data_IF_458445940738
#
_entry.id   IF_458445940738
#
_cell.length_a   1.000
_cell.length_b   1.000
_cell.length_c   1.000
_cell.angle_alpha   90.00
_cell.angle_beta   90.00
_cell.angle_gamma   90.00
#
_symmetry.space_group_name_H-M   'P 1'
#
loop_
_entity.id
_entity.type
_entity.pdbx_description
1 polymer ?
#
# COMPACT_ATOMS: atom_id res chain seq x y z
N UNK A 1 62.81 15.50 47.73
CA UNK A 1 61.62 15.98 46.79
C UNK A 1 61.40 15.59 45.95
N UNK A 2 60.18 15.53 45.20
CA UNK A 2 59.47 15.74 43.65
C UNK A 2 59.98 14.40 42.90
N UNK A 3 59.92 13.09 43.21
CA UNK A 3 59.55 12.20 42.09
C UNK A 3 58.61 10.82 42.33
N UNK A 4 57.28 11.33 42.71
CA UNK A 4 56.55 10.14 42.79
C UNK A 4 55.39 10.24 42.77
N UNK A 5 54.95 11.56 41.34
CA UNK A 5 53.54 11.99 41.44
C UNK A 5 53.10 11.80 39.75
N UNK A 6 53.93 11.14 38.91
CA UNK A 6 53.47 11.24 37.18
C UNK A 6 53.29 9.54 36.91
N UNK A 7 53.79 8.38 37.44
CA UNK A 7 53.32 6.88 36.82
C UNK A 7 51.84 6.59 37.27
N UNK A 8 51.07 7.14 38.34
CA UNK A 8 49.03 6.96 38.42
C UNK A 8 48.22 7.63 37.22
N UNK A 9 48.90 8.67 37.16
CA UNK A 9 47.84 9.30 36.52
C UNK A 9 47.75 8.86 34.52
N UNK A 10 48.92 7.99 34.19
CA UNK A 10 48.85 7.68 32.68
C UNK A 10 48.33 6.09 32.73
N UNK A 11 48.05 5.43 33.88
CA UNK A 11 47.68 3.83 33.92
C UNK A 11 45.91 3.78 34.13
N UNK A 12 45.40 5.51 34.57
CA UNK A 12 43.90 5.20 34.29
C UNK A 12 43.41 6.08 33.18
N UNK A 13 43.92 6.72 32.49
CA UNK A 13 43.50 7.40 31.33
C UNK A 13 43.48 5.75 29.91
N UNK A 14 44.41 5.21 30.24
CA UNK A 14 44.64 4.14 29.37
C UNK A 14 43.50 2.66 28.90
N UNK A 15 42.28 3.05 30.36
CA UNK A 15 41.63 1.76 30.72
C UNK A 15 40.22 2.13 30.63
N UNK A 16 39.96 3.46 29.66
CA UNK A 16 38.74 3.92 29.43
C UNK A 16 38.54 4.35 28.23
N UNK A 17 39.11 3.98 27.06
CA UNK A 17 39.59 3.96 25.62
C UNK A 17 39.05 2.18 24.87
N UNK A 18 38.56 0.86 25.98
CA UNK A 18 38.20 -0.31 25.87
C UNK A 18 36.53 -0.57 25.76
N UNK A 19 36.21 0.64 25.93
CA UNK A 19 34.41 -0.15 25.48
C UNK A 19 33.99 0.90 23.88
N UNK A 20 32.89 -0.10 24.02
CA UNK A 20 32.47 0.33 22.73
C UNK A 20 33.07 -0.03 21.08
N UNK A 21 33.69 -1.31 21.53
CA UNK A 21 33.83 -1.81 20.02
C UNK A 21 32.10 -2.76 19.89
N UNK A 22 31.50 -1.84 19.05
CA UNK A 22 30.70 -1.87 18.17
C UNK A 22 30.58 -2.81 17.18
N UNK A 23 29.99 -4.66 18.10
CA UNK A 23 29.69 -5.29 17.59
C UNK A 23 28.82 -4.57 15.94
N UNK A 24 29.38 -4.32 15.05
CA UNK A 24 28.21 -4.16 13.84
C UNK A 24 27.95 -5.53 13.18
N UNK A 25 26.63 -5.54 13.83
CA UNK A 25 25.97 -6.79 12.72
C UNK A 25 25.80 -6.65 11.84
N UNK A 26 26.41 -7.61 10.67
CA UNK A 26 26.59 -7.56 9.94
C UNK A 26 25.16 -8.40 9.43
N UNK A 27 23.90 -7.56 9.47
CA UNK A 27 22.79 -7.93 8.62
C UNK A 27 22.91 -8.07 7.10
N UNK A 28 22.79 -8.94 6.71
CA UNK A 28 23.36 -9.02 4.95
C UNK A 28 21.99 -8.90 4.79
N UNK A 29 21.70 -7.63 4.58
CA UNK A 29 20.51 -6.98 3.97
C UNK A 29 20.58 -8.05 2.77
N UNK A 30 19.70 -8.76 2.72
CA UNK A 30 19.16 -8.79 1.33
C UNK A 30 18.92 -7.72 0.30
N UNK A 31 20.25 -7.21 -0.34
CA UNK A 31 19.53 -5.62 -1.16
C UNK A 31 18.83 -6.94 -2.61
N UNK A 32 17.44 -7.22 -1.97
CA UNK A 32 16.87 -7.24 -2.92
C UNK A 32 16.68 -5.90 -3.63
N UNK A 33 17.73 -5.86 -5.19
CA UNK A 33 17.43 -5.42 -5.97
C UNK A 33 16.14 -5.79 -6.77
N UNK A 34 15.19 -5.00 -6.31
CA UNK A 34 13.82 -4.91 -6.69
C UNK A 34 14.80 -3.98 -8.03
N UNK A 35 14.90 -4.30 -8.94
CA UNK A 35 15.19 -4.03 -10.32
C UNK A 35 13.79 -3.28 -10.59
N UNK A 36 13.79 -1.56 -10.49
CA UNK A 36 13.17 -0.65 -11.06
C UNK A 36 13.13 -1.16 -12.43
N UNK A 37 12.65 -2.34 -12.48
CA UNK A 37 12.03 -2.15 -13.84
C UNK A 37 11.02 -1.11 -13.99
N UNK A 38 11.23 -0.83 -14.50
CA UNK A 38 10.17 0.83 -15.25
C UNK A 38 9.07 -0.25 -15.62
N UNK A 39 7.92 -0.68 -14.93
CA UNK A 39 7.04 -1.36 -15.37
C UNK A 39 6.31 -0.57 -16.34
N UNK A 40 6.44 0.15 -17.44
CA UNK A 40 5.53 0.59 -18.58
C UNK A 40 4.38 -0.10 -18.45
N UNK A 41 3.13 0.73 -17.67
CA UNK A 41 2.33 0.53 -17.14
C UNK A 41 1.15 0.07 -18.62
N UNK A 42 1.66 -0.13 -19.36
CA UNK A 42 0.98 -0.39 -20.89
C UNK A 42 0.09 -1.56 -20.66
N UNK A 43 -0.09 -2.56 -19.79
CA UNK A 43 -0.76 -3.64 -18.99
C UNK A 43 -1.57 -3.10 -17.42
N UNK A 44 -2.24 -4.15 -17.67
CA UNK A 44 -3.09 -4.78 -15.93
C UNK A 44 -1.81 -4.78 -15.51
N UNK A 45 -2.01 -4.17 -14.00
CA UNK A 45 -0.94 -4.87 -12.89
C UNK A 45 -1.79 -5.94 -12.26
N UNK A 46 -0.96 -6.71 -11.44
CA UNK A 46 -1.37 -7.55 -10.56
C UNK A 46 -2.83 -7.71 -9.70
N UNK A 47 -3.38 -8.74 -9.77
CA UNK A 47 -4.55 -8.27 -8.51
C UNK A 47 -3.57 -8.59 -7.45
N UNK A 48 -4.59 -7.55 -5.98
CA UNK A 48 -4.18 -7.14 -5.01
C UNK A 48 -5.75 -7.55 -4.32
N UNK A 49 -5.76 -7.86 -2.89
CA UNK A 49 -6.75 -8.27 -2.75
C UNK A 49 -7.40 -6.28 -1.91
N UNK A 50 -8.48 -6.74 -1.79
CA UNK A 50 -8.75 -5.30 -0.49
C UNK A 50 -8.19 -5.70 0.75
N UNK A 51 -8.25 -4.41 1.37
CA UNK A 51 -7.41 -4.33 2.73
C UNK A 51 -8.74 -5.00 3.76
N UNK A 52 -10.04 -5.22 3.85
CA UNK A 52 -10.85 -5.16 4.56
C UNK A 52 -12.15 -6.35 4.07
N UNK A 53 -12.00 -6.42 2.67
CA UNK A 53 -12.69 -7.74 2.11
C UNK A 53 -11.96 -8.91 1.48
N UNK A 54 -11.53 -9.99 1.96
CA UNK A 54 -10.11 -10.87 1.36
C UNK A 54 -11.05 -11.97 0.52
N UNK A 55 -12.31 -11.89 0.04
CA UNK A 55 -12.57 -12.46 -1.46
C UNK A 55 -13.05 -11.75 -1.91
N UNK A 56 -12.72 -10.26 -1.91
CA UNK A 56 -12.65 -8.84 -3.27
C UNK A 56 -11.54 -8.56 -3.53
N UNK A 57 -11.00 -8.91 -4.49
CA UNK A 57 -9.50 -8.14 -5.73
C UNK A 57 -9.67 -7.41 -6.28
N UNK A 58 -8.34 -6.76 -6.48
CA UNK A 58 -8.97 -5.60 -7.84
C UNK A 58 -7.39 -5.43 -8.37
N UNK A 59 -7.28 -4.88 -9.94
CA UNK A 59 -6.39 -4.49 -10.39
C UNK A 59 -5.91 -2.92 -11.01
N UNK A 60 -5.14 -2.56 -11.28
CA UNK A 60 -5.08 -1.07 -11.39
C UNK A 60 -4.30 -0.79 -13.09
N UNK A 61 -4.74 -0.29 -13.95
CA UNK A 61 -4.08 -0.04 -15.19
C UNK A 61 -4.09 1.11 -15.27
N UNK A 62 -2.61 1.76 -15.48
CA UNK A 62 -2.28 3.09 -16.16
C UNK A 62 -2.89 3.43 -17.08
N UNK A 63 -3.66 4.34 -17.81
CA UNK A 63 -3.53 5.21 -18.97
C UNK A 63 -2.69 6.44 -19.22
N UNK A 64 -1.68 6.68 -19.91
CA UNK A 64 -1.62 7.97 -20.15
C UNK A 64 -2.15 8.65 -21.16
N UNK A 65 -3.31 9.94 -20.85
CA UNK A 65 -3.59 10.37 -21.99
C UNK A 65 -2.43 11.61 -22.37
N UNK A 66 -2.46 11.56 -23.74
CA UNK A 66 -1.35 12.56 -24.38
C UNK A 66 -2.41 14.46 -24.35
N UNK A 67 -3.50 14.21 -23.69
CA UNK A 67 -4.26 15.66 -24.05
C UNK A 67 -4.23 15.91 -22.94
N UNK A 68 -3.99 15.64 -21.83
CA UNK A 68 -3.86 15.71 -20.30
C UNK A 68 -3.16 15.55 -19.72
N UNK A 69 -1.98 16.23 -18.00
CA UNK A 69 -1.27 16.63 -17.50
C UNK A 69 -1.56 15.15 -16.69
N UNK A 70 -3.21 14.88 -16.60
CA UNK A 70 -3.75 14.12 -15.18
C UNK A 70 -3.32 12.87 -15.77
N UNK A 71 -3.20 11.80 -15.27
CA UNK A 71 -3.11 10.39 -15.38
C UNK A 71 -4.83 9.36 -14.99
N UNK A 72 -5.18 8.60 -16.25
CA UNK A 72 -5.98 8.04 -15.58
C UNK A 72 -6.09 7.09 -15.63
N UNK A 73 -6.68 6.30 -14.38
CA UNK A 73 -6.37 5.09 -13.37
C UNK A 73 -7.42 4.45 -14.02
N UNK A 74 -7.01 3.40 -14.52
CA UNK A 74 -8.51 2.37 -14.43
C UNK A 74 -8.07 1.65 -12.83
N UNK A 75 -9.56 0.61 -12.63
CA UNK A 75 -9.62 0.43 -11.81
C UNK A 75 -10.67 -1.14 -12.14
N UNK A 76 -10.48 -2.82 -12.47
CA UNK A 76 -11.40 -3.69 -12.05
C UNK A 76 -11.60 -4.87 -11.20
N UNK A 77 -12.48 -4.96 -10.58
CA UNK A 77 -12.88 -5.72 -9.67
C UNK A 77 -12.85 -7.02 -9.84
N UNK A 78 -12.72 -8.13 -9.24
CA UNK A 78 -12.87 -9.85 -9.31
C UNK A 78 -13.56 -10.07 -7.91
N UNK A 79 -14.16 -10.57 -7.88
CA UNK A 79 -15.31 -11.05 -6.64
C UNK A 79 -15.27 -12.44 -6.42
N UNK A 80 -14.33 -13.35 -5.32
CA UNK A 80 -14.09 -14.62 -5.12
C UNK A 80 -15.01 -14.79 -4.05
N UNK A 81 -16.33 -14.47 -3.80
CA UNK A 81 -17.66 -14.89 -2.66
C UNK A 81 -18.27 -15.51 -3.86
N UNK A 82 -19.01 -16.42 -3.05
CA UNK A 82 -20.11 -17.17 -4.04
C UNK A 82 -20.87 -16.51 -3.79
N UNK A 83 -21.25 -15.02 -3.29
CA UNK A 83 -22.41 -14.38 -3.42
C UNK A 83 -22.14 -13.03 -4.04
N UNK A 84 -23.30 -12.71 -4.70
CA UNK A 84 -23.23 -11.61 -5.29
C UNK A 84 -22.67 -10.40 -4.50
N UNK A 85 -22.12 -9.47 -4.64
CA UNK A 85 -21.63 -8.09 -3.72
C UNK A 85 -22.26 -6.51 -4.65
N UNK A 86 -22.74 -6.07 -3.39
CA UNK A 86 -22.78 -4.57 -3.93
C UNK A 86 -21.68 -3.74 -3.04
N UNK A 87 -21.03 -3.11 -3.37
CA UNK A 87 -19.82 -2.15 -2.67
C UNK A 87 -19.66 -0.58 -3.44
N UNK A 88 -19.36 0.26 -2.31
CA UNK A 88 -18.42 1.57 -2.50
C UNK A 88 -17.19 1.74 -2.88
N UNK A 89 -16.49 1.85 -3.44
CA UNK A 89 -15.30 2.29 -3.67
C UNK A 89 -14.62 3.89 -3.80
N UNK A 90 -13.14 4.09 -3.43
CA UNK A 90 -12.78 5.38 -4.37
C UNK A 90 -11.48 5.37 -4.75
N UNK A 91 -11.18 5.85 -5.68
CA UNK A 91 -9.96 5.93 -6.87
C UNK A 91 -9.22 7.05 -5.95
N UNK A 92 -8.15 7.02 -5.43
CA UNK A 92 -7.24 8.20 -4.74
C UNK A 92 -5.68 8.09 -5.16
N UNK A 93 -4.91 9.14 -4.78
CA UNK A 93 -3.31 9.26 -4.32
C UNK A 93 -3.22 8.49 -3.57
N UNK A 94 -1.99 7.55 -3.67
CA UNK A 94 -1.41 6.98 -2.50
C UNK A 94 -1.40 7.84 -1.41
N UNK A 95 -1.09 8.76 -1.44
CA UNK A 95 -0.90 9.96 -0.18
C UNK A 95 -1.76 10.21 0.35
N UNK A 96 -2.74 10.19 -0.09
CA UNK A 96 -4.00 10.42 0.98
C UNK A 96 -4.48 8.51 1.63
N UNK A 97 -3.79 7.93 1.41
CA UNK A 97 -4.83 6.37 1.61
C UNK A 97 -5.01 6.02 3.31
N UNK A 98 -4.53 7.38 4.48
CA UNK A 98 -4.52 7.26 5.42
C UNK A 98 -5.77 8.22 5.81
N UNK A 99 -5.85 9.56 5.34
CA UNK A 99 -7.70 10.20 5.20
C UNK A 99 -8.50 9.46 4.51
N UNK A 100 -8.39 8.77 3.44
CA UNK A 100 -9.57 8.23 3.20
C UNK A 100 -9.82 6.98 3.93
N UNK A 101 -8.84 5.97 4.43
CA UNK A 101 -9.39 5.02 5.68
C UNK A 101 -10.17 5.68 7.03
N UNK A 102 -10.19 7.05 7.28
CA UNK A 102 -10.46 7.23 8.32
C UNK A 102 -11.52 8.29 8.03
N UNK A 103 -11.98 8.81 6.99
CA UNK A 103 -13.24 9.46 6.55
C UNK A 103 -14.12 8.40 6.20
N UNK A 104 -13.28 7.12 5.68
CA UNK A 104 -14.17 6.11 5.03
C UNK A 104 -15.51 6.54 4.03
N UNK A 105 -15.24 7.56 3.06
CA UNK A 105 -16.03 8.42 1.96
C UNK A 105 -15.84 7.44 0.80
N UNK A 106 -16.92 7.00 0.50
CA UNK A 106 -16.58 6.65 -0.75
C UNK A 106 -18.19 7.00 -1.78
N UNK A 107 -17.55 7.51 -2.74
CA UNK A 107 -18.71 8.12 -3.86
C UNK A 107 -19.04 7.03 -4.69
N UNK A 108 -18.21 6.67 -5.47
CA UNK A 108 -18.37 5.70 -6.28
C UNK A 108 -19.16 4.07 -5.80
N UNK A 109 -20.22 3.34 -6.50
CA UNK A 109 -20.36 1.92 -6.14
C UNK A 109 -21.04 1.31 -7.37
N UNK A 110 -20.94 0.03 -7.85
CA UNK A 110 -20.78 -0.93 -8.41
C UNK A 110 -21.25 -2.35 -7.41
N UNK A 111 -21.69 -3.44 -8.40
CA UNK A 111 -22.01 -4.89 -7.99
C UNK A 111 -21.37 -5.33 -8.82
N UNK A 112 -21.11 -7.03 -8.04
CA UNK A 112 -20.40 -7.90 -8.81
C UNK A 112 -20.80 -9.31 -8.36
N UNK A 113 -21.02 -10.03 -9.40
CA UNK A 113 -21.64 -11.68 -9.67
C UNK A 113 -20.77 -12.46 -8.54
N UNK A 114 -21.27 -13.04 -8.38
CA UNK A 114 -20.44 -14.59 -7.09
C UNK A 114 -19.52 -15.16 -8.23
N UNK A 115 -17.91 -15.40 -8.09
CA UNK A 115 -17.13 -15.66 -8.64
C UNK A 115 -16.85 -15.59 -10.28
N UNK A 116 -17.38 -13.54 -9.73
CA UNK A 116 -16.48 -13.49 -11.33
C UNK A 116 -15.69 -12.21 -11.17
N UNK A 117 -15.40 -11.79 -12.43
CA UNK A 117 -14.26 -10.88 -12.70
C UNK A 117 -15.32 -9.63 -13.60
N UNK A 118 -14.93 -8.41 -13.11
CA UNK A 118 -15.98 -6.65 -13.91
C UNK A 118 -15.26 -7.33 -15.24
N UNK A 119 -16.62 -6.92 -16.34
CA UNK A 119 -16.11 -6.97 -17.46
C UNK A 119 -16.27 -5.43 -17.95
N UNK A 120 -16.47 -4.36 -16.90
CA UNK A 120 -16.66 -2.76 -17.40
C UNK A 120 -15.09 -2.97 -16.26
N UNK A 121 -14.84 -1.48 -16.59
CA UNK A 121 -13.83 -0.78 -15.60
C UNK A 121 -14.59 0.75 -15.12
N UNK A 122 -13.76 0.91 -14.04
CA UNK A 122 -13.94 2.27 -13.31
C UNK A 122 -12.79 3.05 -13.63
N UNK A 123 -12.97 4.88 -13.74
CA UNK A 123 -11.79 5.57 -13.97
C UNK A 123 -11.70 6.62 -12.86
N UNK A 124 -10.66 7.15 -12.57
CA UNK A 124 -10.23 8.54 -12.05
C UNK A 124 -9.04 9.08 -12.92
N UNK A 125 -9.38 10.17 -13.11
CA UNK A 125 -8.03 10.97 -13.45
C UNK A 125 -7.40 11.45 -12.39
N UNK A 126 -6.12 11.44 -12.13
CA UNK A 126 -5.69 12.11 -10.69
C UNK A 126 -4.17 12.40 -11.42
N UNK A 127 -3.64 13.66 -10.76
CA UNK A 127 -2.03 14.52 -10.84
C UNK A 127 -1.27 13.34 -11.02
N UNK A 128 -1.32 12.66 -9.63
CA UNK A 128 -0.21 11.09 -9.25
C UNK A 128 -0.27 10.08 -10.49
N UNK A 129 1.05 9.84 -11.35
CA UNK A 129 0.95 9.03 -12.35
C UNK A 129 1.61 7.60 -12.13
N UNK A 130 2.67 7.52 -10.58
CA UNK A 130 2.99 6.59 -10.43
C UNK A 130 2.09 5.41 -9.13
N UNK A 131 1.35 6.07 -8.62
CA UNK A 131 0.90 4.97 -7.69
C UNK A 131 -0.22 5.70 -6.91
N UNK A 132 -1.26 4.46 -7.30
CA UNK A 132 -3.15 4.62 -6.62
C UNK A 132 -3.34 3.59 -5.74
N UNK A 133 -4.40 4.35 -4.84
CA UNK A 133 -4.61 3.50 -3.99
C UNK A 133 -6.18 3.56 -3.93
N UNK A 134 -6.71 2.55 -3.73
CA UNK A 134 -8.43 1.82 -3.97
C UNK A 134 -9.26 1.34 -2.83
N UNK A 135 -9.46 2.58 -2.06
CA UNK A 135 -10.29 2.14 -0.98
C UNK A 135 -11.52 1.99 -1.32
N UNK A 136 -11.70 0.37 -0.44
CA UNK A 136 -13.40 -0.34 -0.79
C UNK A 136 -14.37 0.01 0.66
N UNK A 137 -15.69 0.33 0.57
CA UNK A 137 -16.01 0.35 1.78
C UNK A 137 -17.68 -0.33 1.58
N UNK A 138 -19.16 -0.52 2.59
CA UNK A 138 -19.56 -0.04 2.35
C UNK A 138 -20.59 -1.62 1.76
N UNK A 139 -19.83 -2.54 2.01
CA UNK A 139 -20.16 -3.80 1.04
C UNK A 139 -21.57 -4.47 1.64
N UNK A 140 -22.15 -4.85 0.63
CA UNK A 140 -23.23 -5.99 1.37
C UNK A 140 -23.18 -7.23 0.42
N UNK A 141 -23.80 -8.25 1.17
CA UNK A 141 -24.19 -9.72 0.00
C UNK A 141 -25.58 -10.08 -0.40
N UNK A 142 -25.67 -10.17 -1.19
CA UNK A 142 -26.72 -10.92 -1.88
C UNK A 142 -27.92 -9.26 -2.34
N UNK A 143 -28.27 -9.21 -0.96
CA UNK A 143 -29.30 -7.85 -1.81
C UNK A 143 -28.47 -6.26 -1.30
N UNK A 144 -28.93 -5.30 -2.02
CA UNK A 144 -28.60 -3.70 -1.90
C UNK A 144 -29.75 -3.35 -0.94
N UNK A 145 -28.99 -2.07 -0.32
CA UNK A 145 -30.01 -0.95 0.20
C UNK A 145 -30.61 -1.28 1.68
N UNK A 146 -31.32 -2.26 1.37
CA UNK A 146 -32.65 -3.07 2.60
C UNK A 146 -31.93 -3.94 3.91
N UNK A 147 -30.24 -3.46 3.68
CA UNK A 147 -29.43 -4.76 5.02
C UNK A 147 -28.08 -3.69 5.13
N UNK A 148 -27.73 -3.95 6.49
CA UNK A 148 -26.46 -3.50 6.92
C UNK A 148 -25.52 -3.75 6.17
N UNK A 149 -24.41 -3.00 6.06
CA UNK A 149 -22.69 -3.12 5.84
C UNK A 149 -22.34 -4.29 6.21
N UNK A 150 -21.50 -5.28 5.77
CA UNK A 150 -21.02 -6.45 6.08
C UNK A 150 -19.57 -5.87 7.10
N UNK A 151 -19.34 -6.23 8.33
CA UNK A 151 -17.77 -6.13 8.79
C UNK A 151 -16.92 -6.64 8.06
N UNK A 152 -15.94 -6.26 7.93
CA UNK A 152 -14.42 -6.57 7.39
C UNK A 152 -14.68 -8.49 7.49
N UNK A 153 -13.52 -9.34 7.20
CA UNK A 153 -13.04 -10.38 7.45
C UNK A 153 -11.69 -10.63 7.38
#
# INVERSE_FOLDING_TARGET
MKKLKLVVVLFVGFVTLLSFTEIKKEESIIKLDVSEESVDQNGWGSWKTTDCFRGLDFRVKRKKNSYSSKTEWLVQFRNRYNNKIYFNFEIVPYSQRSAIRRSQRTTNRTDLNANTTERNTHYRYLEESNTVYVHVNKVRFNKDGSQSYSNCD
#
